data_IF_170135617920
#
_entry.id   IF_170135617920
#
_cell.length_a   1.000
_cell.length_b   1.000
_cell.length_c   1.000
_cell.angle_alpha   90.00
_cell.angle_beta   90.00
_cell.angle_gamma   90.00
#
_symmetry.space_group_name_H-M   'P 1'
#
loop_
_entity.id
_entity.type
_entity.pdbx_description
1 polymer ?
#
# COMPACT_ATOMS: atom_id res chain seq x y z
N UNK A 1 -11.83 -31.58 21.06
CA UNK A 1 -10.62 -31.00 20.60
C UNK A 1 -10.45 -29.63 20.38
N UNK A 2 -10.12 -28.82 21.14
CA UNK A 2 -9.98 -27.18 21.17
C UNK A 2 -8.70 -27.05 20.34
N UNK A 3 -8.96 -25.92 19.19
CA UNK A 3 -7.91 -25.68 18.36
C UNK A 3 -7.32 -24.07 19.01
N UNK A 4 -6.19 -24.50 19.47
CA UNK A 4 -5.73 -23.27 19.95
C UNK A 4 -4.75 -22.59 19.07
N UNK A 5 -5.34 -21.40 18.28
CA UNK A 5 -4.90 -20.38 17.34
C UNK A 5 -3.81 -19.55 18.42
N UNK A 6 -2.54 -19.87 18.01
CA UNK A 6 -1.52 -18.78 18.16
C UNK A 6 -1.55 -17.56 17.45
N UNK A 7 -1.98 -16.39 17.51
CA UNK A 7 -2.36 -15.52 17.57
C UNK A 7 -1.05 -14.46 17.84
N UNK A 8 0.05 -13.92 17.13
CA UNK A 8 0.87 -12.98 17.08
C UNK A 8 1.04 -11.70 17.54
N UNK A 9 1.44 -11.35 19.23
CA UNK A 9 1.28 -10.57 19.71
C UNK A 9 2.58 -9.64 19.91
N UNK A 10 3.15 -8.58 19.44
CA UNK A 10 4.15 -7.81 19.68
C UNK A 10 4.30 -6.92 21.06
N UNK A 11 5.43 -7.82 21.57
CA UNK A 11 5.74 -7.22 23.13
C UNK A 11 6.32 -6.51 22.72
N UNK A 12 6.65 -4.90 23.39
CA UNK A 12 7.39 -3.91 23.86
C UNK A 12 7.55 -3.88 25.20
N UNK A 13 8.29 -3.92 25.95
CA UNK A 13 8.81 -3.05 27.09
C UNK A 13 7.34 -3.90 28.36
N UNK A 14 7.19 -5.51 27.75
CA UNK A 14 5.95 -5.96 28.76
C UNK A 14 4.95 -5.62 28.68
N UNK A 15 4.48 -4.40 27.36
CA UNK A 15 3.18 -4.39 26.80
C UNK A 15 3.02 -4.91 25.56
N UNK A 16 1.33 -5.75 25.14
CA UNK A 16 1.52 -6.49 24.25
C UNK A 16 0.50 -5.33 23.93
N UNK A 17 0.89 -4.60 22.48
CA UNK A 17 -0.26 -3.72 21.65
C UNK A 17 -0.73 -4.78 19.80
N UNK A 18 -1.52 -4.37 20.17
CA UNK A 18 -2.11 -4.82 18.87
C UNK A 18 -1.82 -4.27 17.41
N UNK A 19 -1.41 -5.13 16.78
CA UNK A 19 -1.05 -5.04 15.26
C UNK A 19 -2.04 -3.25 14.54
N UNK A 20 -1.75 -2.47 14.68
CA UNK A 20 -2.95 -1.61 13.80
C UNK A 20 -3.03 -1.80 12.65
N UNK A 21 -2.83 -2.59 11.60
CA UNK A 21 -2.64 -3.06 10.68
C UNK A 21 -3.58 -4.61 10.05
N UNK A 22 -3.77 -5.30 11.13
CA UNK A 22 -4.24 -6.47 11.34
C UNK A 22 -5.70 -6.42 11.95
N UNK A 23 -5.97 -5.39 12.65
CA UNK A 23 -7.26 -5.42 13.30
C UNK A 23 -7.81 -6.10 14.34
N UNK A 24 -6.69 -6.58 15.15
CA UNK A 24 -6.46 -7.33 16.44
C UNK A 24 -7.36 -6.41 17.21
N UNK A 25 -8.06 -6.73 17.96
CA UNK A 25 -8.60 -5.74 19.16
C UNK A 25 -8.49 -6.88 20.31
N UNK A 26 -7.27 -7.69 20.70
CA UNK A 26 -7.05 -7.79 21.73
C UNK A 26 -6.52 -7.34 23.15
N UNK A 27 -5.91 -6.14 22.80
CA UNK A 27 -5.70 -5.20 23.76
C UNK A 27 -6.65 -3.77 24.13
N UNK A 28 -7.55 -3.92 23.22
CA UNK A 28 -8.40 -2.64 23.58
C UNK A 28 -9.78 -3.22 23.82
N UNK A 29 -9.92 -3.06 25.37
CA UNK A 29 -11.12 -3.30 25.65
C UNK A 29 -11.27 -1.47 26.57
N UNK A 30 -11.91 -0.64 25.80
CA UNK A 30 -12.21 0.67 26.32
C UNK A 30 -12.13 1.74 25.68
N UNK A 31 -13.03 1.69 24.17
CA UNK A 31 -12.65 3.26 23.68
C UNK A 31 -13.56 2.50 22.11
N UNK A 32 -14.59 3.38 21.96
CA UNK A 32 -15.34 3.06 21.02
C UNK A 32 -14.86 4.03 19.82
N UNK A 33 -14.19 3.89 18.74
CA UNK A 33 -13.50 4.67 17.72
C UNK A 33 -14.80 4.51 16.44
N UNK A 34 -15.56 5.55 16.55
CA UNK A 34 -16.29 5.76 15.29
C UNK A 34 -15.88 5.63 14.18
N UNK A 35 -15.96 5.26 13.10
CA UNK A 35 -15.65 5.24 11.71
C UNK A 35 -15.76 3.81 10.88
N UNK A 36 -16.84 4.58 10.05
CA UNK A 36 -17.83 3.54 8.90
C UNK A 36 -16.43 2.97 8.18
N UNK A 37 -15.16 2.26 8.68
CA UNK A 37 -14.94 1.72 7.36
C UNK A 37 -14.92 0.06 7.39
N UNK A 38 -15.66 0.20 6.20
CA UNK A 38 -16.26 -0.91 5.57
C UNK A 38 -14.82 -1.79 4.89
N UNK A 39 -13.82 -1.42 4.92
CA UNK A 39 -12.80 -2.12 4.27
C UNK A 39 -11.81 -3.14 4.74
N UNK A 40 -12.32 -4.58 4.80
CA UNK A 40 -11.41 -5.19 5.87
C UNK A 40 -10.63 -6.41 5.36
N UNK A 41 -9.90 -6.76 5.63
CA UNK A 41 -9.12 -7.98 5.36
C UNK A 41 -10.02 -9.01 4.24
N UNK A 42 -9.34 -9.42 2.98
CA UNK A 42 -10.68 -10.62 2.43
C UNK A 42 -9.77 -12.20 2.48
N UNK A 43 -8.58 -11.95 3.14
CA UNK A 43 -7.59 -13.09 3.77
C UNK A 43 -6.66 -13.00 4.13
N UNK A 44 -5.32 -14.17 3.96
CA UNK A 44 -4.01 -14.09 4.48
C UNK A 44 -3.74 -14.83 3.33
N UNK A 45 -2.03 -14.30 3.05
CA UNK A 45 -1.11 -15.17 2.44
C UNK A 45 0.11 -15.59 3.43
N UNK A 46 0.78 -17.10 3.15
CA UNK A 46 1.87 -17.25 4.02
C UNK A 46 3.07 -16.95 2.92
N UNK A 47 3.71 -16.36 3.52
CA UNK A 47 4.82 -15.95 2.67
C UNK A 47 6.25 -16.34 3.51
N UNK A 48 7.15 -17.26 3.42
CA UNK A 48 8.36 -17.27 3.91
C UNK A 48 8.00 -18.02 5.49
N UNK A 49 6.51 -18.58 5.62
CA UNK A 49 6.48 -18.38 7.22
C UNK A 49 6.01 -17.34 8.17
N UNK A 50 6.02 -16.19 7.07
CA UNK A 50 4.86 -14.64 7.98
C UNK A 50 4.03 -14.80 7.08
N UNK A 51 2.95 -14.08 7.50
CA UNK A 51 1.21 -14.35 7.34
C UNK A 51 0.69 -13.07 6.61
N UNK A 52 0.68 -12.26 6.01
CA UNK A 52 0.53 -11.19 5.10
C UNK A 52 -1.09 -11.13 4.88
N UNK A 53 -1.86 -9.90 5.41
CA UNK A 53 -2.91 -9.98 4.91
C UNK A 53 -3.71 -9.61 3.35
N UNK A 54 -4.19 -9.81 2.78
CA UNK A 54 -5.34 -9.46 1.55
C UNK A 54 -6.07 -8.47 1.56
N UNK A 55 -6.22 -7.76 0.48
CA UNK A 55 -7.35 -7.49 0.51
C UNK A 55 -7.87 -6.77 -1.22
N UNK A 56 -9.42 -6.71 -1.47
CA UNK A 56 -9.91 -6.39 -2.64
C UNK A 56 -10.79 -5.22 -2.43
N UNK A 57 -10.13 -4.52 -1.43
CA UNK A 57 -10.75 -3.11 -1.11
C UNK A 57 -9.65 -1.88 -0.78
N UNK A 58 -9.92 -1.11 -0.73
CA UNK A 58 -8.70 -0.07 0.07
C UNK A 58 -9.95 1.17 0.92
N UNK A 59 -9.21 1.69 1.56
CA UNK A 59 -10.03 3.08 2.58
C UNK A 59 -10.68 4.25 1.59
N UNK A 60 -12.07 4.91 1.70
CA UNK A 60 -12.38 5.67 0.82
C UNK A 60 -11.97 7.00 0.08
N UNK A 61 -11.89 6.95 -0.81
CA UNK A 61 -10.98 8.40 -1.88
C UNK A 61 -11.71 9.16 -1.40
N UNK A 62 -11.04 10.38 -1.02
CA UNK A 62 -11.93 11.84 -0.73
C UNK A 62 -11.50 12.63 -1.41
N UNK A 63 -11.04 14.15 -1.16
CA UNK A 63 -10.29 15.47 -1.07
C UNK A 63 -9.03 15.02 -1.13
N UNK A 64 -9.14 14.68 -0.19
CA UNK A 64 -7.56 14.09 0.84
C UNK A 64 -7.34 12.89 1.03
N UNK A 65 -7.27 12.03 0.23
CA UNK A 65 -7.05 10.61 1.12
C UNK A 65 -6.09 10.49 1.43
N UNK A 66 -5.89 9.89 2.65
CA UNK A 66 -4.57 9.45 3.60
C UNK A 66 -4.10 8.15 2.98
N UNK A 67 -2.92 8.12 3.28
CA UNK A 67 -2.21 6.75 2.13
C UNK A 67 -0.34 6.65 2.91
N UNK A 68 -0.01 5.82 2.41
CA UNK A 68 1.53 5.69 2.41
C UNK A 68 2.22 5.10 1.72
N UNK A 69 3.40 5.90 1.23
CA UNK A 69 4.50 6.20 0.09
C UNK A 69 5.55 4.75 -0.10
N UNK A 70 5.71 4.15 -0.99
CA UNK A 70 6.62 3.18 -0.91
C UNK A 70 7.08 3.41 -1.72
N UNK A 71 8.23 2.88 -2.55
CA UNK A 71 9.12 3.32 -3.51
C UNK A 71 8.64 1.97 -4.85
N UNK A 72 8.91 2.03 -6.10
CA UNK A 72 8.56 1.04 -6.82
C UNK A 72 9.51 1.43 -8.22
N UNK A 73 10.16 0.13 -8.60
CA UNK A 73 10.93 0.46 -9.86
C UNK A 73 10.23 0.35 -11.00
N UNK A 74 9.48 0.45 -11.88
CA UNK A 74 8.83 0.36 -13.26
C UNK A 74 9.94 0.34 -14.10
N UNK A 75 11.10 0.07 -13.94
CA UNK A 75 11.77 -0.10 -15.39
C UNK A 75 11.92 -1.88 -15.63
N UNK A 76 12.22 -2.03 -17.00
CA UNK A 76 12.61 -3.33 -16.91
C UNK A 76 13.86 -4.13 -16.50
N UNK A 77 13.48 -4.96 -15.96
CA UNK A 77 14.49 -5.66 -15.01
C UNK A 77 14.78 -5.10 -13.58
N UNK A 78 13.54 -4.35 -13.36
CA UNK A 78 12.95 -3.33 -11.97
C UNK A 78 12.91 -4.58 -10.97
N UNK A 79 12.20 -3.97 -9.93
CA UNK A 79 11.33 -4.97 -8.74
C UNK A 79 10.22 -4.87 -8.99
N UNK A 80 9.45 -4.11 -9.84
CA UNK A 80 8.37 -4.27 -10.06
C UNK A 80 7.78 -5.53 -10.70
N UNK A 81 8.51 -6.02 -10.86
CA UNK A 81 8.02 -7.91 -12.01
C UNK A 81 7.74 -7.25 -13.43
N UNK A 82 6.64 -7.90 -13.48
CA UNK A 82 6.38 -7.11 -15.13
C UNK A 82 6.04 -6.23 -16.19
N UNK A 83 5.34 -5.84 -16.94
CA UNK A 83 5.11 -4.21 -17.28
C UNK A 83 3.97 -3.97 -16.78
N UNK A 84 4.16 -2.60 -16.35
CA UNK A 84 2.35 -2.00 -15.78
C UNK A 84 1.24 -2.11 -16.44
N UNK A 85 0.38 -2.29 -15.63
CA UNK A 85 -0.90 -2.88 -16.19
C UNK A 85 -2.43 -1.98 -16.87
N UNK A 86 -1.64 -0.68 -16.49
CA UNK A 86 -2.95 0.61 -17.62
C UNK A 86 -2.52 0.08 -19.12
N UNK A 87 -1.31 0.16 -19.23
CA UNK A 87 -0.66 -0.11 -20.29
C UNK A 87 0.62 -1.40 -20.93
N UNK A 88 0.34 -2.43 -20.51
CA UNK A 88 1.11 -3.21 -20.47
C UNK A 88 2.83 -2.89 -20.84
N UNK A 89 3.34 -2.12 -20.54
CA UNK A 89 4.86 -1.15 -20.78
C UNK A 89 5.75 -0.63 -19.29
N UNK A 90 6.55 -1.03 -19.66
CA UNK A 90 7.95 -0.46 -18.81
C UNK A 90 7.64 0.81 -18.17
N UNK A 91 8.24 1.70 -17.81
CA UNK A 91 8.51 3.25 -17.73
C UNK A 91 9.76 3.46 -17.04
N UNK A 92 10.22 4.84 -17.42
CA UNK A 92 11.32 5.29 -16.89
C UNK A 92 10.47 5.51 -15.17
N UNK A 93 11.88 5.47 -14.32
CA UNK A 93 11.33 5.94 -12.96
C UNK A 93 12.16 7.45 -12.44
N UNK A 94 12.49 8.23 -13.89
CA UNK A 94 12.44 9.33 -14.08
C UNK A 94 11.31 9.90 -14.48
N UNK A 95 10.17 9.01 -14.95
CA UNK A 95 8.63 9.70 -14.89
C UNK A 95 7.61 10.30 -13.70
N UNK A 96 6.75 10.83 -13.87
CA UNK A 96 6.19 10.87 -12.47
C UNK A 96 5.08 10.31 -12.46
N UNK A 97 4.93 8.54 -12.07
CA UNK A 97 4.13 7.45 -12.13
C UNK A 97 4.05 7.42 -10.78
N UNK A 98 3.00 6.62 -10.67
CA UNK A 98 2.47 5.43 -9.58
C UNK A 98 1.95 4.02 -9.96
N UNK A 99 1.65 3.43 -8.86
CA UNK A 99 0.72 2.48 -8.63
C UNK A 99 -0.47 2.41 -7.58
N UNK A 100 -1.22 1.99 -7.41
CA UNK A 100 -2.26 2.49 -6.35
C UNK A 100 -2.38 0.85 -5.74
N UNK A 101 -3.23 1.05 -4.61
CA UNK A 101 -3.41 -0.49 -4.15
C UNK A 101 -4.40 -0.93 -4.95
N UNK A 102 -4.80 -1.58 -4.96
CA UNK A 102 -6.27 -2.65 -5.80
C UNK A 102 -7.37 -1.61 -5.25
N UNK A 103 -7.66 -1.66 -4.42
CA UNK A 103 -9.04 -0.79 -4.48
C UNK A 103 -9.23 0.64 -4.62
N UNK A 104 -7.93 0.93 -4.80
CA UNK A 104 -8.28 2.28 -5.63
C UNK A 104 -7.63 1.98 -6.86
N UNK A 105 -6.88 1.32 -7.70
CA UNK A 105 -6.70 0.87 -8.63
C UNK A 105 -8.15 0.87 -9.24
N UNK A 106 -8.83 -0.17 -8.40
CA UNK A 106 -10.40 0.05 -9.04
C UNK A 106 -10.42 -0.52 -10.32
N UNK A 107 -10.09 -1.75 -10.98
CA UNK A 107 -9.85 -2.23 -12.05
C UNK A 107 -9.39 -1.33 -13.17
N UNK A 108 -8.40 -0.74 -12.73
CA UNK A 108 -8.03 0.33 -13.80
C UNK A 108 -8.92 1.35 -14.36
N UNK A 109 -9.95 2.09 -13.61
CA UNK A 109 -10.87 3.50 -13.80
C UNK A 109 -9.60 3.90 -13.59
N UNK A 110 -8.90 4.32 -12.61
CA UNK A 110 -7.74 5.73 -12.73
C UNK A 110 -6.60 5.40 -13.68
N UNK A 111 -6.04 4.74 -14.32
CA UNK A 111 -5.26 4.44 -15.41
C UNK A 111 -5.19 5.72 -16.26
N UNK A 112 -4.38 6.18 -16.24
CA UNK A 112 -3.70 7.23 -17.09
C UNK A 112 -4.16 8.60 -16.99
N UNK A 113 -5.04 8.41 -15.45
CA UNK A 113 -5.24 9.60 -14.93
C UNK A 113 -4.42 10.42 -14.13
N UNK A 114 -4.51 11.75 -13.56
CA UNK A 114 -3.11 11.99 -12.60
C UNK A 114 -4.21 12.20 -11.39
N UNK A 115 -3.08 12.07 -10.42
CA UNK A 115 -3.27 12.04 -8.96
C UNK A 115 -2.31 13.36 -8.79
N UNK A 116 -2.93 13.80 -7.23
CA UNK A 116 -1.94 14.83 -6.73
C UNK A 116 -1.43 14.20 -4.79
N UNK A 117 -0.36 14.41 -5.11
CA UNK A 117 0.40 13.83 -3.59
C UNK A 117 0.88 14.95 -3.03
N UNK A 118 0.50 14.78 -1.61
CA UNK A 118 0.99 15.84 -0.97
C UNK A 118 1.73 14.89 0.31
N UNK A 119 2.77 15.39 0.57
CA UNK A 119 3.49 15.07 1.76
C UNK A 119 3.46 16.11 3.00
N UNK A 120 3.60 15.10 4.14
CA UNK A 120 3.85 16.34 5.20
C UNK A 120 4.70 17.44 5.76
N UNK A 121 5.72 17.11 4.96
CA UNK A 121 6.45 18.71 4.56
C UNK A 121 5.91 20.14 3.60
N UNK A 122 4.45 19.58 3.20
CA UNK A 122 3.96 20.64 2.86
C UNK A 122 4.10 20.40 1.13
N UNK A 123 4.90 19.69 0.68
CA UNK A 123 5.27 19.87 -1.12
C UNK A 123 4.25 18.68 -1.43
N UNK A 124 4.00 19.25 -2.93
CA UNK A 124 2.94 18.29 -3.67
C UNK A 124 3.58 17.96 -5.04
N UNK A 125 3.28 16.90 -5.60
CA UNK A 125 3.57 16.66 -6.45
C UNK A 125 2.27 15.74 -7.72
N UNK A 126 2.32 16.13 -8.96
CA UNK A 126 1.10 15.11 -9.78
C UNK A 126 2.01 14.24 -10.08
N UNK A 127 1.37 13.18 -10.57
CA UNK A 127 2.08 11.95 -10.88
C UNK A 127 0.67 11.02 -11.49
N UNK A 128 1.09 10.26 -12.99
CA UNK A 128 -0.38 9.25 -13.29
C UNK A 128 0.00 7.93 -12.79
N UNK A 129 -1.37 7.59 -12.74
CA UNK A 129 -1.63 6.30 -12.72
C UNK A 129 -1.34 5.40 -13.44
N UNK A 130 -0.02 4.53 -13.14
CA UNK A 130 0.08 3.39 -14.59
C UNK A 130 0.32 2.18 -14.05
N UNK A 131 -0.16 1.53 -13.04
CA UNK A 131 -0.38 0.32 -12.33
C UNK A 131 -0.85 -0.04 -10.95
N UNK A 132 -1.48 -1.57 -11.02
CA UNK A 132 -1.66 -2.10 -9.43
C UNK A 132 -0.74 -2.25 -8.63
N UNK A 133 -0.66 -2.02 -7.56
CA UNK A 133 -0.15 -2.71 -6.34
C UNK A 133 -1.02 -3.64 -5.92
N UNK A 134 -0.74 -4.38 -6.36
CA UNK A 134 -1.63 -5.83 -6.32
C UNK A 134 -1.39 -6.50 -4.51
N UNK A 135 -2.72 -5.97 -4.07
CA UNK A 135 -3.11 -6.63 -2.22
C UNK A 135 -3.86 -7.79 -2.29
N UNK A 136 -3.81 -8.56 -3.22
CA UNK A 136 -4.61 -9.91 -3.48
C UNK A 136 -3.42 -11.02 -3.81
N UNK A 137 -2.45 -10.66 -4.52
CA UNK A 137 -1.42 -11.70 -5.05
C UNK A 137 -0.17 -11.55 -4.09
N UNK A 138 0.86 -12.42 -4.21
CA UNK A 138 2.51 -12.24 -3.88
C UNK A 138 2.84 -13.40 -3.42
N UNK A 139 3.95 -13.22 -3.41
CA UNK A 139 4.83 -14.29 -2.36
C UNK A 139 4.77 -15.76 -3.68
N UNK A 140 4.60 -15.36 -4.81
CA UNK A 140 5.19 -16.13 -5.99
C UNK A 140 6.32 -15.83 -6.69
N UNK A 141 6.38 -16.59 -7.99
CA UNK A 141 7.30 -15.70 -9.11
C UNK A 141 7.13 -15.45 -10.09
N UNK A 142 5.69 -14.67 -10.02
CA UNK A 142 5.52 -13.30 -10.71
C UNK A 142 5.49 -12.25 -10.33
N UNK A 143 5.53 -12.50 -8.94
CA UNK A 143 5.60 -11.48 -7.97
C UNK A 143 7.23 -10.83 -7.19
N UNK A 144 7.67 -11.73 -7.66
CA UNK A 144 9.03 -12.36 -7.52
C UNK A 144 9.46 -12.62 -5.68
N UNK A 145 8.52 -13.00 -5.39
CA UNK A 145 8.69 -13.66 -3.83
C UNK A 145 8.26 -12.64 -3.01
N UNK A 146 7.50 -11.19 -3.54
CA UNK A 146 7.34 -10.16 -2.53
C UNK A 146 5.90 -10.36 -1.77
N UNK A 147 6.06 -9.77 -0.77
CA UNK A 147 4.29 -10.24 0.23
C UNK A 147 3.66 -9.16 -1.00
N UNK A 148 2.14 -9.45 -0.33
CA UNK A 148 1.25 -8.41 -0.99
C UNK A 148 0.89 -7.46 -0.46
N UNK A 149 0.68 -6.72 -1.04
CA UNK A 149 0.47 -4.79 -1.22
C UNK A 149 -0.39 -4.51 -0.12
N UNK A 150 -0.04 -3.92 0.87
CA UNK A 150 -1.15 -2.82 1.49
C UNK A 150 -2.38 -2.28 0.89
N UNK A 151 -3.29 -2.24 1.82
CA UNK A 151 -4.69 -1.29 0.75
C UNK A 151 -4.22 -0.33 1.04
N UNK A 152 -3.64 0.74 1.43
CA UNK A 152 -3.09 1.95 1.17
C UNK A 152 -2.48 2.38 0.75
N UNK A 153 -1.78 2.10 -0.22
CA UNK A 153 -0.51 2.38 -0.98
C UNK A 153 -0.58 3.08 -1.92
N UNK A 154 -0.20 3.86 -2.36
CA UNK A 154 0.65 5.03 -3.17
C UNK A 154 1.92 4.57 -3.67
N UNK A 155 2.38 3.32 -4.59
CA UNK A 155 3.49 3.25 -5.21
C UNK A 155 4.40 3.88 -6.01
N UNK A 156 5.61 4.67 -5.48
CA UNK A 156 5.65 6.04 -6.21
C UNK A 156 7.52 5.72 -7.21
N UNK A 157 7.32 6.30 -8.26
CA UNK A 157 8.82 6.36 -8.74
C UNK A 157 9.69 6.87 -7.91
N UNK A 158 10.62 7.06 -8.40
CA UNK A 158 11.86 7.84 -7.74
C UNK A 158 11.84 9.74 -8.06
N UNK A 159 11.13 9.65 -9.22
CA UNK A 159 10.65 11.13 -9.91
C UNK A 159 9.38 11.80 -9.15
N UNK A 160 8.62 11.06 -8.36
CA UNK A 160 7.93 10.87 -7.26
C UNK A 160 8.10 11.34 -5.76
N UNK A 161 9.21 10.38 -5.53
CA UNK A 161 10.09 10.88 -4.12
C UNK A 161 10.71 12.28 -4.14
N UNK A 162 11.58 12.23 -5.31
CA UNK A 162 12.09 13.56 -5.57
C UNK A 162 11.73 14.29 -5.54
N UNK A 163 10.09 14.45 -6.33
CA UNK A 163 9.09 15.85 -6.60
C UNK A 163 8.73 16.47 -4.90
N UNK A 164 8.19 15.51 -4.18
CA UNK A 164 7.95 15.10 -2.36
C UNK A 164 8.97 15.45 -1.68
N UNK A 165 10.43 15.66 -2.16
CA UNK A 165 11.63 15.93 -1.25
C UNK A 165 11.56 15.01 0.00
N UNK A 166 11.25 13.38 -0.11
CA UNK A 166 11.57 13.01 0.71
C UNK A 166 12.76 11.86 0.08
N UNK A 167 13.34 11.69 1.50
CA UNK A 167 14.28 10.38 1.50
C UNK A 167 13.52 8.90 1.17
N UNK A 168 14.12 7.91 -0.09
CA UNK A 168 13.22 6.85 0.25
C UNK A 168 13.84 6.06 0.67
N UNK A 169 14.99 6.07 1.33
CA UNK A 169 15.97 5.14 2.39
C UNK A 169 15.49 5.46 3.75
N UNK A 170 14.66 6.71 4.81
CA UNK A 170 14.18 6.65 5.83
C UNK A 170 12.84 6.06 6.45
N UNK A 171 12.04 5.56 4.89
CA UNK A 171 10.86 4.59 5.08
C UNK A 171 9.91 5.61 5.95
N UNK A 172 8.46 5.65 5.14
CA UNK A 172 7.23 6.38 6.17
C UNK A 172 6.86 7.45 6.10
N UNK A 173 6.66 8.06 5.35
CA UNK A 173 6.35 9.71 6.13
C UNK A 173 5.00 9.46 5.61
N UNK A 174 4.00 9.92 6.33
CA UNK A 174 2.31 9.90 5.63
C UNK A 174 2.21 11.14 4.63
N UNK A 175 1.56 10.59 3.71
CA UNK A 175 1.12 11.61 2.52
C UNK A 175 -0.67 10.83 2.22
N UNK A 176 -0.88 12.69 1.72
CA UNK A 176 -2.37 12.54 1.46
C UNK A 176 -2.55 12.46 0.00
N UNK A 177 -3.36 11.82 -1.23
CA UNK A 177 -3.71 11.87 -2.01
C UNK A 177 -5.17 12.48 -2.59
N UNK A 178 -5.42 12.97 -4.12
CA UNK A 178 -6.66 13.22 -4.53
C UNK A 178 -6.51 12.82 -6.16
N UNK A 179 -7.75 12.96 -6.86
CA UNK A 179 -7.51 13.10 -8.20
C UNK A 179 -7.24 14.25 -8.48
N UNK A 180 -6.50 14.55 -9.42
CA UNK A 180 -5.34 15.96 -9.89
C UNK A 180 -6.88 16.92 -11.29
#
# INVERSE_FOLDING_TARGET
MSNSQRLSLICINGKCNDDPDVGTHICHNGGAVSSNDTCKPFGTLNCSGKTYPTYKCSPPVTSSTPAKPTNNDFSEGGDGGGPSECDGRYHSNTERIVALSTGWYNGGSRCGKMIRITASNGRSVTAKVVDECDSMHGCDQEHAGQPPCKNNIVDGSDAVWSGLGLNKDIGVVDITWSMA
#
